data_IF_798857878594
#
_entry.id   IF_798857878594
#
_cell.length_a   1.000
_cell.length_b   1.000
_cell.length_c   1.000
_cell.angle_alpha   90.00
_cell.angle_beta   90.00
_cell.angle_gamma   90.00
#
_symmetry.space_group_name_H-M   'P 1'
#
loop_
_entity.id
_entity.type
_entity.pdbx_description
1 polymer ?
#
# COMPACT_ATOMS: atom_id res chain seq x y z
N UNK A 1 68.49 -58.84 -36.92
CA UNK A 1 69.51 -59.29 -36.15
C UNK A 1 69.43 -58.59 -34.55
N UNK A 2 69.60 -59.17 -33.40
CA UNK A 2 70.95 -58.18 -32.73
C UNK A 2 71.24 -57.17 -32.57
N UNK A 3 71.19 -56.26 -31.45
CA UNK A 3 70.95 -56.84 -30.14
C UNK A 3 70.78 -55.45 -29.35
N UNK A 4 70.63 -55.23 -28.45
CA UNK A 4 69.74 -55.32 -26.57
C UNK A 4 70.71 -53.94 -26.03
N UNK A 5 69.62 -53.43 -25.09
CA UNK A 5 70.33 -53.21 -23.42
C UNK A 5 71.00 -51.79 -23.37
N UNK A 6 70.86 -51.13 -22.43
CA UNK A 6 70.51 -51.07 -21.26
C UNK A 6 69.89 -49.93 -20.70
N UNK A 7 69.22 -49.35 -19.27
CA UNK A 7 68.27 -49.90 -18.89
C UNK A 7 67.81 -49.04 -17.41
N UNK A 8 66.71 -48.86 -17.07
CA UNK A 8 65.85 -48.11 -15.81
C UNK A 8 66.06 -46.56 -15.49
N UNK A 9 65.21 -45.75 -14.98
CA UNK A 9 64.31 -46.31 -14.20
C UNK A 9 62.75 -45.16 -14.58
N UNK A 10 61.57 -45.21 -13.89
CA UNK A 10 60.85 -45.88 -12.96
C UNK A 10 59.28 -45.61 -13.54
N UNK A 11 58.55 -46.54 -13.08
CA UNK A 11 57.48 -46.67 -11.90
C UNK A 11 57.18 -45.71 -11.27
N UNK A 12 55.24 -45.52 -11.08
CA UNK A 12 54.55 -46.07 -11.06
C UNK A 12 53.62 -45.37 -11.18
N UNK A 13 51.86 -45.92 -12.58
CA UNK A 13 51.08 -46.35 -12.18
C UNK A 13 50.03 -45.99 -11.01
N UNK A 14 48.52 -46.18 -11.49
CA UNK A 14 48.19 -46.77 -12.01
C UNK A 14 46.51 -46.03 -12.71
N UNK A 15 46.00 -46.26 -13.71
CA UNK A 15 44.68 -46.34 -14.02
C UNK A 15 43.54 -45.09 -13.92
N UNK A 16 42.63 -44.89 -14.63
CA UNK A 16 41.25 -44.72 -14.52
C UNK A 16 40.19 -45.61 -13.55
N UNK A 17 39.07 -45.22 -12.88
CA UNK A 17 37.78 -45.72 -13.02
C UNK A 17 36.89 -45.13 -13.21
N UNK A 18 36.13 -45.05 -14.20
CA UNK A 18 34.56 -44.07 -14.56
C UNK A 18 33.28 -44.99 -13.48
N UNK A 19 32.60 -44.17 -13.07
CA UNK A 19 31.68 -44.79 -12.55
C UNK A 19 30.76 -43.86 -12.09
N UNK A 20 29.41 -43.93 -12.58
CA UNK A 20 28.25 -43.09 -12.58
C UNK A 20 27.25 -43.15 -12.02
N UNK A 21 26.52 -42.81 -11.08
CA UNK A 21 25.28 -43.13 -10.53
C UNK A 21 24.99 -42.16 -9.07
N UNK A 22 24.03 -40.87 -9.27
CA UNK A 22 22.66 -40.73 -8.48
C UNK A 22 23.61 -40.50 -6.91
N UNK A 23 22.74 -39.33 -6.76
CA UNK A 23 22.03 -38.93 -5.61
C UNK A 23 22.43 -39.12 -4.37
N UNK A 24 22.94 -38.10 -3.25
CA UNK A 24 22.20 -37.39 -2.02
C UNK A 24 22.19 -35.87 -2.00
N UNK A 25 21.12 -36.06 -1.20
CA UNK A 25 21.16 -34.01 -0.96
C UNK A 25 21.28 -34.21 0.40
N UNK A 26 22.82 -33.69 0.93
CA UNK A 26 23.13 -33.29 2.59
C UNK A 26 22.84 -31.83 2.71
N UNK A 27 22.04 -31.45 3.62
CA UNK A 27 21.69 -30.15 4.08
C UNK A 27 23.14 -29.33 4.44
N UNK A 28 23.40 -28.32 3.64
CA UNK A 28 24.54 -27.26 3.78
C UNK A 28 24.19 -26.69 5.04
N UNK A 29 24.41 -27.31 6.29
CA UNK A 29 24.07 -25.73 7.39
C UNK A 29 24.43 -24.47 7.40
N UNK A 30 24.18 -23.53 7.52
CA UNK A 30 24.32 -22.23 7.37
C UNK A 30 24.64 -21.53 8.51
N UNK A 31 26.48 -21.77 8.34
CA UNK A 31 27.14 -21.08 9.52
C UNK A 31 26.84 -19.41 9.25
N UNK A 32 26.49 -18.70 10.07
CA UNK A 32 26.52 -17.16 9.80
C UNK A 32 27.85 -17.07 9.82
N UNK A 33 28.86 -16.94 8.94
CA UNK A 33 30.21 -16.29 8.64
C UNK A 33 29.80 -14.76 8.91
N UNK A 34 29.97 -14.25 10.41
CA UNK A 34 30.57 -12.82 10.78
C UNK A 34 31.61 -12.54 9.98
N UNK A 35 31.33 -10.97 9.39
CA UNK A 35 32.49 -10.55 8.84
C UNK A 35 33.91 -10.25 9.51
N UNK A 36 34.75 -10.68 9.63
CA UNK A 36 35.94 -10.27 10.59
C UNK A 36 36.11 -8.83 10.85
N UNK A 37 35.38 -7.77 10.20
CA UNK A 37 35.68 -6.08 10.09
C UNK A 37 34.44 -5.97 9.90
N UNK A 38 33.59 -5.54 10.99
CA UNK A 38 32.31 -4.81 10.91
C UNK A 38 32.43 -3.46 10.93
N UNK A 39 33.59 -3.17 11.29
CA UNK A 39 33.84 -1.16 10.67
C UNK A 39 34.65 -0.95 9.83
N UNK A 40 34.20 -1.99 8.68
CA UNK A 40 34.67 -1.52 7.62
C UNK A 40 33.35 -1.82 6.55
N UNK A 41 32.60 -3.04 6.91
CA UNK A 41 30.93 -3.40 6.61
C UNK A 41 30.32 -1.70 6.51
N UNK A 42 30.62 -1.28 8.09
CA UNK A 42 29.61 0.39 8.49
C UNK A 42 30.20 1.13 7.73
N UNK A 43 31.31 1.55 7.35
CA UNK A 43 31.68 2.21 6.66
C UNK A 43 31.15 2.25 5.02
N UNK A 44 30.76 1.02 4.52
CA UNK A 44 30.19 0.57 3.45
C UNK A 44 28.46 1.15 3.10
N UNK A 45 28.19 0.66 4.04
CA UNK A 45 26.78 0.80 4.08
C UNK A 45 26.70 2.60 4.11
N UNK A 46 27.52 2.90 5.01
CA UNK A 46 26.99 4.51 5.11
C UNK A 46 27.48 5.32 3.99
N UNK A 47 28.66 5.01 3.45
CA UNK A 47 29.02 5.37 2.10
C UNK A 47 27.95 5.38 1.00
N UNK A 48 27.33 4.22 0.63
CA UNK A 48 25.98 3.95 0.14
C UNK A 48 25.01 4.56 0.18
N UNK A 49 24.58 4.53 1.53
CA UNK A 49 23.88 5.73 2.49
C UNK A 49 23.96 6.88 1.71
N UNK A 50 25.12 7.96 2.11
CA UNK A 50 25.18 9.07 1.66
C UNK A 50 24.90 9.45 0.09
N UNK A 51 25.59 7.95 -0.97
CA UNK A 51 25.48 7.96 -1.94
C UNK A 51 24.43 8.16 -2.80
N UNK A 52 23.37 7.31 -2.18
CA UNK A 52 21.73 7.22 -2.72
C UNK A 52 20.93 8.29 -2.30
N UNK A 53 21.53 9.26 -0.97
CA UNK A 53 20.70 10.30 -0.57
C UNK A 53 21.21 11.29 -1.52
N UNK A 54 22.78 11.72 -2.10
CA UNK A 54 22.71 12.46 -3.14
C UNK A 54 22.61 12.29 -4.50
N UNK A 55 22.19 11.39 -4.96
CA UNK A 55 21.23 10.93 -5.83
C UNK A 55 19.86 11.20 -5.52
N UNK A 56 19.20 10.75 -4.33
CA UNK A 56 17.87 11.14 -4.47
C UNK A 56 17.85 13.25 -4.28
N UNK A 57 18.53 13.49 -3.33
CA UNK A 57 18.90 15.16 -3.89
C UNK A 57 18.87 15.61 -5.41
N UNK A 58 19.81 14.80 -6.56
CA UNK A 58 19.27 15.23 -7.46
C UNK A 58 18.13 15.44 -7.96
N UNK A 59 17.86 14.10 -8.57
CA UNK A 59 16.22 13.90 -8.83
C UNK A 59 15.33 15.28 -8.40
N UNK A 60 15.56 15.21 -6.85
CA UNK A 60 14.18 16.56 -6.22
C UNK A 60 14.49 17.96 -6.69
N UNK A 61 16.14 18.01 -7.03
CA UNK A 61 16.27 19.95 -7.70
C UNK A 61 15.84 19.50 -8.89
N UNK A 62 15.63 18.28 -10.44
CA UNK A 62 15.08 18.55 -11.41
C UNK A 62 13.84 18.27 -11.50
N UNK A 63 13.11 18.64 -10.07
CA UNK A 63 11.96 18.14 -9.88
C UNK A 63 11.37 17.05 -10.42
N UNK A 64 12.64 15.30 -10.58
CA UNK A 64 12.07 14.37 -10.44
C UNK A 64 11.37 13.53 -9.43
N UNK A 65 9.97 13.76 -8.61
CA UNK A 65 9.85 13.75 -7.44
C UNK A 65 9.53 11.85 -7.35
N UNK A 66 9.34 10.95 -8.42
CA UNK A 66 9.31 10.12 -8.63
C UNK A 66 10.04 9.11 -8.33
N UNK A 67 11.49 9.64 -8.97
CA UNK A 67 13.02 8.87 -9.04
C UNK A 67 13.06 9.63 -7.40
N UNK A 68 13.20 10.86 -7.20
CA UNK A 68 13.62 11.24 -5.79
C UNK A 68 13.08 10.17 -4.70
N UNK A 69 12.18 9.78 -4.98
CA UNK A 69 11.32 9.26 -3.80
C UNK A 69 11.40 7.92 -3.63
N UNK A 70 11.81 7.49 -4.62
CA UNK A 70 12.22 5.68 -5.03
C UNK A 70 13.75 5.94 -4.42
N UNK A 71 14.55 6.79 -5.18
CA UNK A 71 16.29 6.52 -4.24
C UNK A 71 15.69 7.12 -2.91
N UNK A 72 15.30 7.78 -2.31
CA UNK A 72 15.25 8.04 -0.73
C UNK A 72 14.92 6.74 0.03
N UNK A 73 14.06 6.02 -0.62
CA UNK A 73 13.55 4.68 0.17
C UNK A 73 14.30 3.58 -0.02
N UNK A 74 15.30 3.77 -1.30
CA UNK A 74 16.54 2.72 -1.12
C UNK A 74 16.96 3.37 -0.14
N UNK A 75 17.66 4.30 -0.28
CA UNK A 75 19.06 4.81 1.11
C UNK A 75 18.08 4.17 2.57
N UNK A 76 16.64 4.58 2.55
CA UNK A 76 16.34 3.83 3.86
C UNK A 76 15.87 2.60 3.75
N UNK A 77 16.00 1.93 2.62
CA UNK A 77 16.07 0.39 2.76
C UNK A 77 17.59 -0.51 2.98
N UNK A 78 18.59 0.61 3.65
CA UNK A 78 20.20 0.08 4.08
C UNK A 78 20.30 0.30 5.55
N UNK A 79 19.80 1.19 5.76
CA UNK A 79 19.49 1.24 7.44
C UNK A 79 18.27 2.04 7.90
N UNK A 80 17.40 0.79 8.21
CA UNK A 80 16.21 1.82 8.18
C UNK A 80 15.99 1.94 10.09
N UNK A 81 16.51 1.79 11.09
CA UNK A 81 16.83 2.59 12.15
C UNK A 81 17.32 3.77 12.45
N UNK A 82 18.40 4.03 11.51
CA UNK A 82 19.07 5.62 11.00
C UNK A 82 17.93 6.29 11.15
N UNK A 83 17.76 7.27 12.04
CA UNK A 83 16.42 8.11 11.92
C UNK A 83 17.12 9.40 10.92
N UNK A 84 18.62 9.90 10.97
CA UNK A 84 18.83 10.96 10.42
C UNK A 84 18.69 10.71 8.57
N UNK A 85 18.64 9.67 8.12
CA UNK A 85 18.33 9.67 6.51
C UNK A 85 16.90 10.25 6.48
N UNK A 86 15.25 10.04 7.35
CA UNK A 86 14.70 10.11 7.02
C UNK A 86 14.42 11.94 7.80
N UNK A 87 15.49 12.09 8.45
CA UNK A 87 15.21 13.58 8.89
C UNK A 87 15.83 14.54 7.92
N UNK A 88 17.04 14.01 6.82
CA UNK A 88 17.29 14.91 5.80
C UNK A 88 16.36 14.79 4.63
N UNK A 89 15.94 13.60 4.40
CA UNK A 89 14.94 13.61 3.38
C UNK A 89 13.36 14.53 3.43
N UNK A 90 13.06 14.31 4.67
CA UNK A 90 11.77 14.92 5.21
C UNK A 90 12.12 16.92 4.98
N UNK A 91 13.69 17.39 5.35
CA UNK A 91 13.68 18.51 5.40
C UNK A 91 14.18 19.22 4.03
N UNK A 92 14.04 18.24 2.98
CA UNK A 92 14.70 18.77 1.56
C UNK A 92 12.96 18.52 1.09
N UNK A 93 12.14 18.13 1.91
CA UNK A 93 11.10 18.36 0.96
C UNK A 93 10.38 19.13 1.72
N UNK A 94 10.32 19.96 3.12
CA UNK A 94 9.95 20.87 3.58
C UNK A 94 10.58 22.53 2.91
N UNK A 95 11.69 22.13 2.80
CA UNK A 95 12.74 23.27 1.97
C UNK A 95 11.51 23.78 0.43
N UNK A 96 11.17 23.06 -0.39
CA UNK A 96 10.63 22.80 -1.13
C UNK A 96 9.00 23.29 -1.06
N UNK A 97 8.66 22.88 0.22
CA UNK A 97 7.41 23.29 0.30
C UNK A 97 5.89 21.97 0.19
N UNK A 98 6.67 20.46 -0.27
CA UNK A 98 5.92 19.11 -0.46
C UNK A 98 5.50 18.60 0.55
N UNK A 99 4.96 18.92 1.45
CA UNK A 99 4.52 18.96 2.78
C UNK A 99 3.97 17.15 3.25
N UNK A 100 3.23 16.88 1.88
CA UNK A 100 2.87 15.03 2.20
C UNK A 100 4.14 14.29 1.61
N UNK A 101 4.96 14.66 0.87
CA UNK A 101 5.76 13.82 0.43
C UNK A 101 6.60 13.85 1.84
N UNK A 102 7.31 15.15 2.83
CA UNK A 102 7.96 14.98 3.98
C UNK A 102 7.07 14.34 5.02
N UNK A 103 5.77 14.70 4.91
CA UNK A 103 4.90 13.60 6.20
C UNK A 103 4.70 11.95 5.52
N UNK A 104 4.84 11.37 4.81
CA UNK A 104 5.20 10.17 3.59
C UNK A 104 6.86 9.52 4.60
N UNK A 105 7.96 10.16 4.71
CA UNK A 105 9.11 10.22 5.09
C UNK A 105 9.09 9.97 6.67
N UNK A 106 8.03 10.44 7.19
CA UNK A 106 8.21 10.47 8.95
C UNK A 106 6.99 9.50 8.63
N UNK A 107 6.22 9.28 8.41
CA UNK A 107 5.29 8.06 8.76
C UNK A 107 6.19 6.86 8.48
N UNK A 108 6.83 6.41 7.36
CA UNK A 108 7.75 5.54 7.07
C UNK A 108 8.60 5.45 8.13
N UNK A 109 9.01 6.66 8.57
CA UNK A 109 10.41 6.29 9.80
C UNK A 109 9.16 5.40 11.11
N UNK A 110 8.26 5.83 11.62
CA UNK A 110 7.10 5.42 12.56
C UNK A 110 6.93 3.86 12.05
N UNK A 111 6.86 3.72 10.98
CA UNK A 111 6.20 1.91 10.36
C UNK A 111 7.90 1.39 10.61
N UNK A 112 8.48 1.89 10.62
CA UNK A 112 9.79 1.28 10.80
C UNK A 112 10.50 1.65 11.96
N UNK A 113 9.68 1.76 13.40
CA UNK A 113 9.95 1.83 14.83
C UNK A 113 11.08 2.98 14.90
N UNK A 114 11.27 4.03 13.97
CA UNK A 114 12.20 4.83 14.52
C UNK A 114 12.19 6.21 15.04
N UNK A 115 12.88 6.94 16.04
CA UNK A 115 12.75 8.03 16.98
C UNK A 115 10.84 8.29 17.22
N UNK A 116 10.48 7.57 17.31
CA UNK A 116 9.30 7.23 17.27
C UNK A 116 8.33 8.76 18.12
N UNK A 117 8.51 8.94 18.98
CA UNK A 117 7.81 9.96 19.50
C UNK A 117 8.52 11.61 19.29
N UNK A 118 9.96 11.79 18.26
CA UNK A 118 9.80 13.16 17.97
C UNK A 118 8.87 12.69 16.37
N UNK A 119 9.17 11.50 15.79
CA UNK A 119 8.54 11.69 14.73
C UNK A 119 7.08 11.66 14.50
N UNK A 120 6.43 11.54 15.71
CA UNK A 120 5.21 11.72 16.21
C UNK A 120 4.82 13.38 16.36
N UNK A 121 5.48 14.11 16.67
CA UNK A 121 5.89 15.38 17.21
C UNK A 121 6.56 16.13 15.64
N UNK A 122 7.24 15.68 15.01
CA UNK A 122 7.12 15.95 13.16
C UNK A 122 6.06 16.16 12.20
N UNK A 123 5.61 14.89 12.40
CA UNK A 123 4.35 14.23 11.94
C UNK A 123 3.18 15.09 11.98
N UNK A 124 2.31 15.79 13.38
CA UNK A 124 1.58 16.58 13.76
C UNK A 124 1.95 18.24 13.08
N UNK A 125 3.20 18.68 13.62
CA UNK A 125 4.08 19.86 13.24
C UNK A 125 3.58 19.89 11.53
N UNK A 126 3.38 18.76 10.76
CA UNK A 126 3.44 19.20 9.46
C UNK A 126 2.53 19.31 8.72
N UNK A 127 1.30 18.09 9.87
CA UNK A 127 -0.27 17.97 9.63
C UNK A 127 -0.88 19.17 9.46
N UNK A 128 0.18 20.22 10.70
CA UNK A 128 -0.59 21.32 11.43
C UNK A 128 -0.83 22.74 9.69
N UNK A 129 0.27 22.19 9.09
CA UNK A 129 0.21 23.15 7.66
C UNK A 129 -0.79 22.82 6.50
N UNK A 130 -1.36 21.64 6.69
CA UNK A 130 -2.82 21.64 5.89
C UNK A 130 -3.41 22.94 5.69
N UNK A 131 -3.98 22.69 4.27
CA UNK A 131 -5.29 23.48 4.26
C UNK A 131 -6.90 22.48 4.94
N UNK A 132 -7.26 23.17 5.58
CA UNK A 132 -8.74 22.36 6.07
C UNK A 132 -9.48 23.15 5.09
N UNK A 133 -9.99 21.95 4.86
CA UNK A 133 -11.54 22.09 3.59
C UNK A 133 -13.13 22.38 4.06
N UNK A 134 -13.00 23.65 3.65
CA UNK A 134 -14.46 23.73 4.16
C UNK A 134 -15.69 23.56 3.61
N UNK A 135 -17.07 23.11 3.73
CA UNK A 135 -18.59 23.02 2.83
C UNK A 135 -19.48 23.91 3.62
N UNK A 136 -19.55 25.17 3.17
CA UNK A 136 -20.66 25.86 3.77
C UNK A 136 -22.50 25.54 3.08
N UNK A 137 -23.05 25.10 3.78
CA UNK A 137 -24.40 24.73 3.21
C UNK A 137 -25.87 24.97 3.39
N UNK A 138 -26.71 25.92 3.07
CA UNK A 138 -28.07 26.07 3.52
C UNK A 138 -29.14 25.14 3.23
N UNK A 139 -29.97 24.30 4.20
CA UNK A 139 -30.81 24.32 4.19
C UNK A 139 -32.45 24.58 4.84
N UNK A 140 -33.19 23.40 4.48
CA UNK A 140 -34.55 24.32 5.08
C UNK A 140 -34.91 23.15 6.34
N UNK A 141 -35.78 23.57 7.38
CA UNK A 141 -36.44 21.83 8.55
C UNK A 141 -36.91 21.23 7.51
N UNK A 142 -36.37 19.75 7.74
CA UNK A 142 -37.22 18.60 6.80
C UNK A 142 -36.02 18.52 5.46
N UNK A 143 -35.73 19.09 5.11
CA UNK A 143 -34.92 18.83 4.16
C UNK A 143 -33.93 17.59 4.06
N UNK A 144 -33.94 16.51 3.03
CA UNK A 144 -32.86 15.72 3.34
C UNK A 144 -31.61 16.21 2.43
N UNK A 145 -30.42 15.87 3.17
CA UNK A 145 -29.28 16.43 2.83
C UNK A 145 -28.57 15.11 3.25
N UNK A 146 -27.47 14.68 2.30
CA UNK A 146 -26.27 13.87 2.82
C UNK A 146 -25.03 14.99 2.85
N UNK A 147 -23.98 14.45 3.29
CA UNK A 147 -22.54 14.95 3.06
C UNK A 147 -21.48 14.29 1.81
N UNK A 148 -20.82 14.86 1.23
CA UNK A 148 -20.28 14.75 0.45
C UNK A 148 -19.41 13.23 0.79
N UNK A 149 -19.23 12.32 -0.18
CA UNK A 149 -17.96 11.33 0.15
C UNK A 149 -17.03 11.58 -0.74
N UNK A 150 -16.74 12.51 -1.23
CA UNK A 150 -15.23 13.10 -1.37
C UNK A 150 -15.13 14.61 -1.29
N UNK A 151 -14.06 14.95 -1.36
CA UNK A 151 -14.03 16.70 -1.51
C UNK A 151 -12.83 16.92 -2.10
N UNK A 152 -12.38 17.74 -3.03
CA UNK A 152 -10.95 18.20 -3.55
C UNK A 152 -10.62 19.17 -2.49
N UNK A 153 -9.14 18.63 -2.55
CA UNK A 153 -7.71 19.71 -2.27
C UNK A 153 -6.93 19.50 -2.46
N UNK A 154 -5.97 20.20 -2.19
CA UNK A 154 -4.45 19.82 -2.82
C UNK A 154 -3.31 18.89 -1.70
N UNK A 155 -3.28 18.13 -2.79
CA UNK A 155 -1.94 17.50 -2.30
C UNK A 155 -0.63 17.99 -2.90
N UNK A 156 0.61 17.61 -2.55
CA UNK A 156 1.90 18.44 -3.36
C UNK A 156 1.54 19.37 -4.15
N UNK A 157 0.85 20.54 -4.00
CA UNK A 157 0.17 21.56 -4.67
C UNK A 157 -0.79 21.12 -5.95
N UNK A 158 -0.79 19.80 -6.22
CA UNK A 158 -1.97 18.95 -7.14
C UNK A 158 -3.71 19.09 -6.64
N UNK A 159 -4.39 19.47 -7.48
CA UNK A 159 -6.05 19.42 -6.94
C UNK A 159 -6.44 18.30 -7.30
N UNK A 160 -6.66 17.00 -6.66
CA UNK A 160 -7.38 16.18 -6.73
C UNK A 160 -8.68 15.93 -5.61
N UNK A 161 -9.46 14.74 -5.96
CA UNK A 161 -10.79 14.76 -5.18
C UNK A 161 -10.32 13.39 -4.76
N UNK A 162 -11.00 13.47 -3.44
CA UNK A 162 -10.22 12.32 -1.75
C UNK A 162 -11.06 11.91 -0.95
N UNK A 163 -11.31 10.45 -0.78
CA UNK A 163 -12.90 10.09 0.05
C UNK A 163 -12.75 10.60 1.26
N UNK A 164 -13.85 10.79 2.01
CA UNK A 164 -13.73 11.81 3.49
C UNK A 164 -14.89 11.37 4.26
N UNK A 165 -14.05 10.11 5.40
CA UNK A 165 -15.10 9.70 6.06
C UNK A 165 -15.53 10.40 7.59
N UNK A 166 -16.53 10.80 7.55
CA UNK A 166 -17.53 11.55 8.24
C UNK A 166 -17.67 11.24 9.65
N UNK A 167 -17.40 12.38 10.96
CA UNK A 167 -17.40 12.03 12.39
C UNK A 167 -18.88 11.78 12.73
N UNK A 168 -20.16 11.98 11.64
CA UNK A 168 -21.47 11.47 11.46
C UNK A 168 -21.95 11.70 10.48
N UNK A 169 -22.34 10.53 9.73
CA UNK A 169 -23.02 10.90 8.15
C UNK A 169 -24.75 10.90 8.55
N UNK A 170 -25.39 10.35 9.82
CA UNK A 170 -26.62 11.05 9.90
C UNK A 170 -26.87 12.67 10.15
N UNK A 171 -27.49 13.19 9.30
CA UNK A 171 -27.81 14.44 9.07
C UNK A 171 -28.77 14.82 9.46
N UNK A 172 -29.44 15.20 10.75
CA UNK A 172 -31.14 15.54 11.18
C UNK A 172 -30.91 17.17 10.97
N UNK A 173 -32.21 17.40 10.35
CA UNK A 173 -32.86 18.87 10.11
C UNK A 173 -34.10 18.94 10.56
N UNK A 174 -34.36 18.18 11.25
CA UNK A 174 -35.49 18.39 12.29
C UNK A 174 -35.86 19.53 13.01
N UNK A 175 -34.58 21.04 13.15
CA UNK A 175 -34.69 21.58 13.70
C UNK A 175 -33.77 22.88 13.25
N UNK A 176 -34.44 23.83 12.81
CA UNK A 176 -33.55 25.45 12.47
C UNK A 176 -32.48 25.34 13.58
N UNK A 177 -31.03 25.62 13.08
CA UNK A 177 -29.62 25.93 13.94
C UNK A 177 -28.55 25.74 12.84
N UNK A 178 -27.35 25.86 13.60
CA UNK A 178 -26.24 25.65 12.48
C UNK A 178 -25.53 24.10 13.15
N UNK A 179 -25.03 23.50 12.20
CA UNK A 179 -24.35 22.58 12.81
C UNK A 179 -22.89 21.86 11.84
N UNK A 180 -21.91 21.71 12.90
CA UNK A 180 -20.79 21.50 12.30
C UNK A 180 -20.15 20.05 12.61
N UNK A 181 -19.88 19.20 10.92
CA UNK A 181 -19.50 18.05 10.96
C UNK A 181 -17.57 18.30 10.87
N UNK A 182 -17.34 17.15 11.17
CA UNK A 182 -15.54 17.12 10.89
C UNK A 182 -15.31 15.78 10.03
N UNK A 183 -14.44 16.09 8.98
CA UNK A 183 -14.46 14.96 8.14
C UNK A 183 -13.05 14.52 8.06
N UNK A 184 -12.40 13.56 7.57
CA UNK A 184 -10.81 13.12 7.63
C UNK A 184 -10.95 12.03 6.29
N UNK A 185 -9.54 12.10 6.17
CA UNK A 185 -8.90 11.21 4.92
C UNK A 185 -7.75 10.89 5.85
N UNK A 186 -7.89 9.24 5.61
CA UNK A 186 -6.50 8.83 6.50
C UNK A 186 -4.92 8.83 5.67
N UNK A 187 -5.40 8.35 4.09
CA UNK A 187 -3.99 8.46 3.51
C UNK A 187 -3.47 9.24 3.39
N UNK A 188 -4.40 10.61 3.19
CA UNK A 188 -3.28 12.03 3.50
C UNK A 188 -3.22 12.83 4.35
N UNK A 189 -3.61 12.28 5.33
CA UNK A 189 -4.09 12.93 6.33
C UNK A 189 -4.46 13.98 6.77
N UNK A 190 -5.66 14.00 5.49
CA UNK A 190 -6.51 16.25 5.49
C UNK A 190 -7.92 15.52 6.42
N UNK A 191 -7.98 17.26 6.94
CA UNK A 191 -9.31 17.24 7.40
C UNK A 191 -9.90 18.05 6.79
N UNK A 192 -11.37 18.06 7.23
CA UNK A 192 -12.45 18.75 6.35
C UNK A 192 -13.40 18.86 7.48
N UNK A 193 -14.26 20.39 7.05
CA UNK A 193 -15.27 20.59 8.33
C UNK A 193 -16.35 20.89 6.81
N UNK A 194 -17.86 20.63 7.58
CA UNK A 194 -19.38 20.77 7.17
C UNK A 194 -19.67 21.64 8.01
N UNK A 195 -20.20 23.19 7.47
CA UNK A 195 -21.48 23.90 8.28
C UNK A 195 -22.73 23.87 7.31
N UNK A 196 -23.56 23.09 8.16
CA UNK A 196 -24.88 23.09 7.97
C UNK A 196 -25.62 23.80 8.55
N UNK A 197 -26.04 24.72 7.50
CA UNK A 197 -27.33 25.87 8.57
C UNK A 197 -28.96 25.46 7.89
N UNK A 198 -29.49 24.88 8.71
CA UNK A 198 -30.73 24.87 8.41
C UNK A 198 -31.78 26.00 8.98
N UNK A 199 -32.79 26.35 7.90
CA UNK A 199 -33.45 27.30 8.41
C UNK A 199 -35.11 27.14 8.82
N UNK A 200 -35.82 28.03 9.30
CA UNK A 200 -36.97 27.45 9.97
C UNK A 200 -37.86 27.72 8.64
N UNK A 201 -38.84 26.64 8.70
CA UNK A 201 -39.64 26.47 7.45
C UNK A 201 -41.03 27.77 8.01
N UNK A 202 -41.35 28.72 7.12
CA UNK A 202 -42.40 29.40 7.69
C UNK A 202 -43.38 28.60 7.05
N UNK A 203 -44.56 28.66 8.02
CA UNK A 203 -46.04 27.51 8.23
C UNK A 203 -46.79 28.18 6.58
N UNK A 204 -46.95 26.97 6.11
CA UNK A 204 -48.52 26.65 5.38
C UNK A 204 -48.35 25.56 5.35
N UNK A 205 -50.16 25.37 5.84
CA UNK A 205 -50.32 23.95 5.81
C UNK A 205 -51.45 23.76 4.66
N UNK A 206 -50.36 22.38 3.88
CA UNK A 206 -52.25 21.21 3.61
C UNK A 206 -51.66 19.88 3.60
N UNK A 207 -52.09 18.82 3.82
CA UNK A 207 -51.80 17.52 3.80
C UNK A 207 -51.37 17.11 2.47
N UNK A 208 -50.99 15.94 1.72
CA UNK A 208 -51.39 14.81 1.62
C UNK A 208 -49.84 13.30 1.92
N UNK A 209 -50.39 12.54 1.89
CA UNK A 209 -49.68 11.16 1.84
C UNK A 209 -49.10 10.83 0.94
N UNK A 210 -48.30 10.31 0.66
CA UNK A 210 -47.33 9.67 -0.15
C UNK A 210 -45.86 8.97 0.11
N UNK A 211 -46.52 7.23 0.55
CA UNK A 211 -45.61 6.55 0.44
C UNK A 211 -44.75 6.33 -0.89
N UNK A 212 -42.96 6.98 -0.94
CA UNK A 212 -42.08 6.54 -2.04
C UNK A 212 -41.00 5.77 -1.48
N UNK A 213 -41.20 4.23 -1.46
CA UNK A 213 -40.34 3.38 -1.88
C UNK A 213 -38.89 4.04 -2.57
N UNK A 214 -37.92 4.13 -2.44
CA UNK A 214 -37.03 4.39 -3.08
C UNK A 214 -36.76 3.01 -4.02
N UNK A 215 -35.87 3.53 -5.40
CA UNK A 215 -35.27 2.72 -6.20
C UNK A 215 -34.40 1.76 -4.80
N UNK A 216 -34.38 0.56 -5.33
CA UNK A 216 -33.40 -0.74 -4.82
C UNK A 216 -32.40 -0.87 -5.41
N UNK A 217 -31.39 0.66 -6.02
CA UNK A 217 -30.08 0.60 -6.37
C UNK A 217 -29.30 -1.13 -6.02
N UNK A 218 -29.21 -1.98 -6.57
CA UNK A 218 -28.97 -3.24 -6.33
C UNK A 218 -27.52 -2.99 -5.98
N UNK A 219 -26.84 -3.04 -4.85
CA UNK A 219 -25.34 -3.08 -4.25
C UNK A 219 -24.11 -3.96 -4.59
N UNK A 220 -24.80 -5.30 -4.97
CA UNK A 220 -24.56 -6.31 -5.98
C UNK A 220 -23.75 -5.79 -7.31
N UNK A 221 -24.68 -5.04 -8.00
CA UNK A 221 -24.27 -4.80 -9.75
C UNK A 221 -23.79 -3.53 -9.74
N UNK A 222 -23.75 -3.06 -8.77
CA UNK A 222 -22.59 -1.83 -8.61
C UNK A 222 -21.46 -2.45 -8.50
N UNK A 223 -21.17 -3.34 -7.88
CA UNK A 223 -20.01 -3.75 -7.09
C UNK A 223 -19.43 -4.98 -8.36
N UNK A 224 -20.19 -5.75 -8.74
CA UNK A 224 -19.60 -6.18 -10.16
C UNK A 224 -19.58 -5.31 -10.92
N UNK A 225 -19.63 -4.40 -11.10
CA UNK A 225 -19.75 -3.34 -12.60
C UNK A 225 -18.32 -2.61 -11.33
N UNK A 226 -17.78 -2.50 -10.27
CA UNK A 226 -16.46 -2.26 -9.80
C UNK A 226 -15.11 -3.41 -9.92
N UNK A 227 -15.40 -3.87 -9.96
CA UNK A 227 -14.82 -5.33 -10.13
C UNK A 227 -14.15 -5.78 -11.27
N UNK A 228 -15.65 -5.48 -12.64
CA UNK A 228 -14.66 -5.04 -14.02
C UNK A 228 -14.13 -3.75 -14.13
N UNK A 229 -14.54 -2.92 -13.94
CA UNK A 229 -13.55 -1.33 -13.97
C UNK A 229 -12.61 -1.74 -13.46
N UNK A 230 -11.92 -2.17 -12.29
CA UNK A 230 -10.97 -2.57 -11.70
C UNK A 230 -10.10 -3.83 -12.62
N UNK A 231 -10.43 -4.63 -13.60
CA UNK A 231 -9.72 -5.58 -14.28
C UNK A 231 -9.59 -4.74 -15.80
N UNK A 232 -10.21 -3.60 -15.99
CA UNK A 232 -10.42 -2.61 -17.22
C UNK A 232 -8.78 -2.02 -16.74
N UNK A 233 -8.96 -1.14 -15.63
CA UNK A 233 -7.64 -0.65 -14.95
C UNK A 233 -6.31 -1.80 -15.96
N UNK A 234 -6.39 -2.48 -15.65
CA UNK A 234 -5.00 -3.40 -15.40
C UNK A 234 -4.38 -2.95 -16.87
N UNK A 235 -5.00 -2.48 -18.03
CA UNK A 235 -4.52 -2.38 -19.09
C UNK A 235 -3.31 -1.56 -19.39
N UNK A 236 -3.30 -0.54 -18.15
CA UNK A 236 -2.02 0.56 -18.29
C UNK A 236 -0.47 -0.60 -17.82
N UNK A 237 -0.73 -1.63 -16.69
CA UNK A 237 0.44 -1.73 -16.42
C UNK A 237 0.88 -3.08 -17.17
N UNK A 238 1.07 -3.31 -18.66
CA UNK A 238 0.70 -3.96 -19.81
C UNK A 238 2.11 -3.91 -19.75
N UNK A 239 2.94 -2.75 -19.89
CA UNK A 239 4.37 -1.92 -20.59
C UNK A 239 5.33 -3.15 -18.94
N UNK A 240 5.02 -2.21 -17.75
CA UNK A 240 5.63 -2.86 -16.67
C UNK A 240 6.00 -4.70 -16.42
N UNK A 241 4.61 -5.22 -17.26
CA UNK A 241 4.80 -6.75 -17.30
C UNK A 241 5.90 -7.14 -18.17
N UNK A 242 5.90 -6.48 -19.80
CA UNK A 242 7.06 -6.82 -20.85
C UNK A 242 8.20 -5.78 -20.18
N UNK A 243 8.80 -5.05 -19.25
CA UNK A 243 9.87 -4.89 -18.89
C UNK A 243 10.65 -5.56 -18.06
N UNK A 244 11.38 -5.27 -17.21
CA UNK A 244 12.21 -5.81 -16.68
C UNK A 244 11.71 -6.82 -15.16
N UNK A 245 12.48 -7.72 -14.12
CA UNK A 245 11.70 -8.22 -12.80
C UNK A 245 11.19 -6.84 -12.08
N UNK A 246 12.22 -6.14 -12.29
CA UNK A 246 11.85 -4.75 -11.64
C UNK A 246 10.32 -3.91 -11.81
N UNK A 247 10.11 -4.04 -13.20
CA UNK A 247 9.11 -3.37 -13.99
C UNK A 247 7.93 -4.44 -13.42
N UNK A 248 8.15 -5.38 -13.61
CA UNK A 248 7.25 -6.45 -13.33
C UNK A 248 7.06 -6.94 -11.65
N UNK A 249 7.62 -6.19 -10.94
CA UNK A 249 7.18 -6.18 -9.65
C UNK A 249 6.22 -4.83 -9.43
N UNK A 250 6.62 -3.82 -9.82
CA UNK A 250 6.06 -2.96 -9.62
C UNK A 250 4.40 -3.13 -10.19
N UNK A 251 4.52 -3.65 -11.25
CA UNK A 251 3.02 -4.06 -11.88
C UNK A 251 2.50 -4.90 -10.84
N UNK A 252 2.81 -6.36 -10.67
CA UNK A 252 2.11 -6.66 -9.95
C UNK A 252 1.90 -6.49 -8.44
N UNK A 253 2.63 -5.34 -7.81
CA UNK A 253 2.38 -4.75 -6.60
C UNK A 253 1.48 -3.99 -6.77
N UNK A 254 1.27 -3.06 -7.78
CA UNK A 254 0.12 -2.27 -7.91
C UNK A 254 -1.45 -2.92 -8.14
N UNK A 255 -0.95 -4.17 -8.93
CA UNK A 255 -2.29 -4.61 -9.75
C UNK A 255 -2.77 -5.04 -8.08
N UNK A 256 -1.87 -5.71 -7.47
CA UNK A 256 -2.40 -6.28 -5.79
C UNK A 256 -3.20 -5.06 -5.02
N UNK A 257 -2.35 -3.70 -5.13
CA UNK A 257 -3.28 -2.78 -4.25
C UNK A 257 -4.35 -2.09 -4.94
N UNK A 258 -4.65 -2.52 -5.92
CA UNK A 258 -5.81 -2.44 -6.81
C UNK A 258 -7.28 -3.00 -6.26
N UNK A 259 -6.85 -4.32 -5.93
CA UNK A 259 -7.79 -5.34 -5.40
C UNK A 259 -7.77 -5.28 -4.05
N UNK A 260 -6.73 -4.90 -3.26
CA UNK A 260 -7.00 -4.90 -1.92
C UNK A 260 -7.98 -3.48 -1.49
N UNK A 261 -7.43 -2.51 -2.08
CA UNK A 261 -8.39 -1.05 -2.07
C UNK A 261 -9.82 -1.58 -1.93
N UNK A 262 -10.31 -2.37 -3.27
CA UNK A 262 -11.11 -2.58 -3.35
C UNK A 262 -11.80 -3.60 -2.43
N UNK A 263 -10.90 -5.05 -2.01
CA UNK A 263 -11.49 -5.65 -0.96
C UNK A 263 -11.77 -4.89 0.18
N UNK A 264 -11.17 -3.76 0.81
CA UNK A 264 -11.62 -2.89 2.15
C UNK A 264 -12.69 -1.94 2.04
N UNK A 265 -13.28 -1.91 0.07
CA UNK A 265 -14.72 -1.01 -0.15
C UNK A 265 -15.22 -1.83 0.09
N UNK A 266 -15.97 -2.92 0.13
CA UNK A 266 -16.24 -4.27 -0.40
C UNK A 266 -17.30 -4.61 0.88
N UNK A 267 -15.90 -4.83 2.00
CA UNK A 267 -15.70 -5.54 3.43
C UNK A 267 -16.80 -4.06 4.34
N UNK A 268 -16.49 -3.07 3.75
CA UNK A 268 -16.43 -1.66 4.46
C UNK A 268 -18.94 -1.59 4.21
N UNK A 269 -18.94 -1.94 3.09
CA UNK A 269 -20.55 -1.75 2.76
C UNK A 269 -21.29 -3.03 3.08
N UNK A 270 -20.53 -4.58 3.45
CA UNK A 270 -20.74 -5.32 4.03
C UNK A 270 -21.25 -5.60 5.44
N UNK A 271 -20.26 -4.61 6.04
CA UNK A 271 -20.15 -4.33 7.44
C UNK A 271 -21.64 -3.24 7.98
N UNK A 272 -22.01 -2.60 6.97
CA UNK A 272 -23.13 -2.03 7.20
C UNK A 272 -25.02 -2.46 6.56
N UNK A 273 -24.13 -3.50 5.60
CA UNK A 273 -25.22 -3.85 4.94
C UNK A 273 -26.00 -5.34 5.73
N UNK A 274 -25.27 -5.82 6.23
CA UNK A 274 -25.12 -7.28 7.18
C UNK A 274 -25.66 -6.93 8.47
N UNK A 275 -26.24 -8.02 9.61
CA UNK A 275 -26.48 -7.64 10.62
C UNK A 275 -25.02 -8.50 11.76
N UNK A 276 -25.35 -7.94 12.75
CA UNK A 276 -24.08 -7.95 13.75
C UNK A 276 -23.31 -9.14 13.86
N UNK A 277 -24.57 -9.88 14.00
CA UNK A 277 -23.88 -11.65 14.10
C UNK A 277 -23.51 -12.01 12.87
N UNK A 278 -24.03 -12.16 12.02
CA UNK A 278 -23.68 -12.76 10.67
C UNK A 278 -22.06 -11.86 9.64
N UNK A 279 -22.30 -10.47 10.27
CA UNK A 279 -20.74 -9.70 10.12
C UNK A 279 -19.66 -10.51 11.21
N UNK A 280 -20.03 -10.43 12.11
CA UNK A 280 -18.69 -11.58 13.10
C UNK A 280 -18.58 -12.55 12.91
N UNK A 281 -19.34 -13.31 12.25
CA UNK A 281 -19.00 -14.70 11.13
C UNK A 281 -18.17 -14.12 10.31
N UNK A 282 -18.66 -13.16 9.27
CA UNK A 282 -18.14 -12.93 7.99
C UNK A 282 -16.62 -12.58 8.38
N UNK A 283 -15.91 -11.70 9.35
CA UNK A 283 -15.30 -11.37 9.95
C UNK A 283 -14.20 -12.50 10.00
N UNK A 284 -14.45 -13.25 10.56
CA UNK A 284 -14.12 -14.68 11.32
C UNK A 284 -13.29 -15.25 9.89
N UNK A 285 -14.19 -15.12 9.34
CA UNK A 285 -13.46 -15.75 8.15
C UNK A 285 -12.52 -14.77 7.38
N UNK A 286 -12.75 -13.71 7.63
CA UNK A 286 -11.98 -12.61 6.78
C UNK A 286 -10.24 -12.59 7.29
N UNK A 287 -10.50 -12.51 8.61
CA UNK A 287 -9.29 -12.95 9.47
C UNK A 287 -8.25 -14.29 9.00
N UNK A 288 -9.07 -15.11 8.67
CA UNK A 288 -8.73 -16.79 8.62
C UNK A 288 -8.02 -16.41 7.25
N UNK A 289 -9.06 -15.99 5.96
CA UNK A 289 -8.49 -15.86 4.68
C UNK A 289 -6.95 -14.79 5.09
N UNK A 290 -7.35 -13.76 5.09
CA UNK A 290 -5.76 -13.18 5.80
C UNK A 290 -4.51 -14.17 5.95
N UNK A 291 -4.82 -14.97 7.27
CA UNK A 291 -3.72 -15.48 7.51
C UNK A 291 -3.47 -16.81 6.79
N UNK A 292 -4.19 -17.28 5.80
CA UNK A 292 -3.97 -18.17 4.88
C UNK A 292 -3.48 -17.41 3.53
N UNK A 293 -3.53 -16.16 3.61
CA UNK A 293 -3.25 -15.31 2.03
C UNK A 293 -1.75 -15.36 2.12
N UNK A 294 -0.79 -14.83 2.85
CA UNK A 294 0.21 -14.74 3.23
C UNK A 294 1.53 -16.34 2.87
N UNK A 295 1.40 -17.33 3.80
CA UNK A 295 1.82 -18.26 3.28
C UNK A 295 1.61 -19.24 1.95
N UNK A 296 0.39 -19.13 1.26
CA UNK A 296 -0.59 -19.28 -0.26
C UNK A 296 1.16 -18.65 -1.20
N UNK A 297 0.99 -17.30 -0.82
CA UNK A 297 2.03 -16.60 -1.74
C UNK A 297 3.54 -16.76 -1.61
N UNK A 298 3.83 -17.43 -0.31
CA UNK A 298 5.03 -17.86 -0.24
C UNK A 298 5.63 -18.68 -1.36
N UNK A 299 4.43 -19.69 -0.93
CA UNK A 299 4.47 -21.07 -1.32
C UNK A 299 4.57 -21.06 -2.99
N UNK A 300 3.96 -20.77 -3.80
CA UNK A 300 3.93 -20.36 -5.05
C UNK A 300 5.02 -19.18 -5.39
N UNK A 301 5.37 -18.67 -4.66
CA UNK A 301 6.95 -17.91 -5.01
C UNK A 301 7.88 -18.87 -4.85
N UNK A 302 7.94 -19.52 -3.76
CA UNK A 302 9.03 -20.58 -3.52
C UNK A 302 10.19 -20.99 -4.45
N UNK A 303 9.23 -21.31 -5.59
CA UNK A 303 10.67 -22.18 -6.92
C UNK A 303 11.38 -20.52 -7.83
N UNK A 304 10.95 -19.72 -6.70
CA UNK A 304 12.33 -18.58 -7.18
C UNK A 304 13.13 -18.19 -5.90
N UNK A 305 13.11 -18.96 -5.24
CA UNK A 305 13.76 -18.01 -3.62
C UNK A 305 15.01 -17.42 -3.76
N UNK A 306 15.27 -16.91 -3.20
CA UNK A 306 16.61 -16.32 -2.93
C UNK A 306 16.87 -15.16 -4.80
N UNK A 307 16.18 -15.23 -5.78
CA UNK A 307 15.90 -14.66 -6.71
C UNK A 307 14.87 -13.07 -6.76
N UNK A 308 15.26 -12.00 -7.44
CA UNK A 308 13.88 -11.02 -8.07
C UNK A 308 12.96 -11.69 -8.11
N UNK A 309 12.66 -12.66 -9.17
CA UNK A 309 11.53 -13.03 -9.18
C UNK A 309 10.71 -13.47 -8.59
N UNK A 310 11.14 -14.16 -6.91
CA UNK A 310 10.16 -14.19 -6.16
C UNK A 310 9.09 -13.11 -5.36
N UNK A 311 9.88 -12.14 -5.57
CA UNK A 311 8.85 -10.67 -5.61
C UNK A 311 7.63 -10.34 -6.24
N UNK A 312 7.93 -10.84 -7.78
CA UNK A 312 7.00 -10.77 -8.84
C UNK A 312 5.95 -11.81 -8.56
N UNK A 313 6.31 -13.06 -7.90
CA UNK A 313 5.07 -14.40 -7.76
C UNK A 313 4.85 -14.18 -6.98
N UNK A 314 5.29 -13.45 -6.04
CA UNK A 314 4.94 -13.51 -4.54
C UNK A 314 3.57 -12.55 -4.51
N UNK A 315 3.71 -10.76 -5.53
CA UNK A 315 2.89 -9.78 -5.39
C UNK A 315 1.63 -10.32 -6.28
N UNK A 316 1.70 -10.94 -7.58
CA UNK A 316 0.78 -11.76 -8.51
C UNK A 316 0.00 -12.17 -7.56
N UNK A 317 0.37 -13.56 -6.88
CA UNK A 317 -0.37 -14.33 -6.35
C UNK A 317 -1.23 -13.67 -5.02
N UNK A 318 -0.42 -12.86 -4.21
CA UNK A 318 -1.57 -11.66 -3.66
C UNK A 318 -3.06 -11.05 -4.47
N UNK A 319 -2.43 -10.31 -5.61
CA UNK A 319 -3.16 -9.90 -6.13
C UNK A 319 -4.71 -11.11 -6.66
N UNK A 320 -4.02 -12.36 -7.02
CA UNK A 320 -5.16 -13.36 -7.34
C UNK A 320 -6.22 -13.94 -6.39
N UNK A 321 -5.49 -13.89 -5.23
CA UNK A 321 -6.42 -14.34 -4.15
C UNK A 321 -7.06 -13.22 -3.40
N UNK A 322 -7.21 -12.01 -3.81
CA UNK A 322 -7.60 -10.84 -3.75
C UNK A 322 -8.75 -10.08 -4.55
N UNK A 323 -8.40 -10.49 -5.84
CA UNK A 323 -9.27 -10.51 -6.69
C UNK A 323 -10.48 -11.46 -6.17
N UNK A 324 -10.14 -12.94 -5.77
CA UNK A 324 -10.72 -13.87 -5.72
C UNK A 324 -12.03 -13.58 -4.67
N UNK A 325 -11.40 -12.79 -3.55
CA UNK A 325 -11.94 -12.63 -2.38
C UNK A 325 -12.86 -11.38 -2.41
N UNK A 326 -12.84 -10.74 -3.57
CA UNK A 326 -13.42 -9.49 -4.13
C UNK A 326 -14.69 -10.02 -4.99
N UNK A 327 -14.66 -11.04 -5.45
CA UNK A 327 -15.79 -11.76 -6.43
C UNK A 327 -16.54 -12.66 -5.05
N UNK A 328 -16.09 -13.37 -4.18
CA UNK A 328 -16.49 -13.85 -3.57
C UNK A 328 -17.74 -13.35 -2.45
N UNK A 329 -17.10 -12.26 -2.02
CA UNK A 329 -17.36 -11.45 -0.68
C UNK A 329 -18.78 -11.05 -1.69
N UNK A 330 -18.92 -10.59 -2.87
CA UNK A 330 -19.92 -9.42 -3.57
C UNK A 330 -21.49 -10.49 -3.88
N UNK A 331 -20.31 -11.76 -4.88
CA UNK A 331 -21.59 -12.98 -4.78
C UNK A 331 -22.49 -13.46 -4.03
N UNK A 332 -21.49 -13.48 -2.78
CA UNK A 332 -22.03 -14.49 -1.41
C UNK A 332 -23.08 -13.48 -0.53
N UNK A 333 -22.51 -12.28 -0.50
CA UNK A 333 -22.69 -11.55 0.27
C UNK A 333 -23.50 -9.73 0.01
N UNK A 334 -23.26 -9.90 -0.92
CA UNK A 334 -23.68 -8.37 -1.56
C UNK A 334 -25.07 -8.39 -1.59
N UNK A 335 -26.16 -7.29 -1.38
CA UNK A 335 -27.31 -7.51 -1.70
C UNK A 335 -28.30 -6.25 -2.81
#
# INVERSE_FOLDING_TARGET
MNKKFKTKNLSIFLSLLLISTFVSCSKIDKETILSPNVTEDIKVEENEVKVTLEKGNSYLNDNDFANAKLTYEKAISIDKVNKDIYLEIKDKYLEINRFDDALYFVQLALNNNTDIDNMKIISDNIKSKFEITSIDKSLYEGESYTLPSELSTKINNETISIPVTWNNSVINTSTAGTFSYTGTNKEYSRQFTAILTVLPTSKVSSTDLVQATKPVENKKDIYIEKIGQVKASMSDLTASFAGTTLDQYFGASEEYLRWDNLLNEIYSVLKEQMSTEDFEKLKNEQIKWINDKDPKAKESAKKFEGGSQYKVAYSCTLGDLTEDRCNYLVNNYMK
#
